data_IF_826415001434
#
_entry.id   IF_826415001434
#
_cell.length_a   1.000
_cell.length_b   1.000
_cell.length_c   1.000
_cell.angle_alpha   90.00
_cell.angle_beta   90.00
_cell.angle_gamma   90.00
#
_symmetry.space_group_name_H-M   'P 1'
#
loop_
_entity.id
_entity.type
_entity.pdbx_description
1 polymer ?
#
# COMPACT_ATOMS: atom_id res chain seq x y z
N UNK A 1 3.61 24.86 -17.29
CA UNK A 1 3.29 22.97 -17.33
C UNK A 1 4.42 22.36 -16.36
N UNK A 2 3.13 21.77 -14.98
CA UNK A 2 4.26 21.50 -14.04
C UNK A 2 3.42 20.65 -13.20
N UNK A 3 2.58 19.67 -13.26
CA UNK A 3 1.61 19.08 -12.38
C UNK A 3 1.17 19.34 -11.26
N UNK A 4 -0.37 19.57 -11.26
CA UNK A 4 -1.31 19.83 -10.73
C UNK A 4 -1.43 18.81 -9.44
N UNK A 5 -0.44 18.97 -8.34
CA UNK A 5 -0.41 17.91 -7.35
C UNK A 5 -1.77 18.36 -6.54
N UNK A 6 -3.07 17.18 -6.72
CA UNK A 6 -4.14 17.55 -6.36
C UNK A 6 -3.95 17.77 -4.88
N UNK A 7 -4.46 18.76 -4.50
CA UNK A 7 -4.28 19.15 -2.80
C UNK A 7 -4.48 17.59 -1.71
N UNK A 8 -4.71 16.78 -2.06
CA UNK A 8 -5.09 15.58 -0.94
C UNK A 8 -3.92 14.67 -0.29
N UNK A 9 -3.34 14.64 -1.39
CA UNK A 9 -2.59 13.35 -2.08
C UNK A 9 -1.02 13.90 -0.58
N UNK A 10 -0.66 15.16 -0.69
CA UNK A 10 0.27 15.10 0.56
C UNK A 10 -0.45 15.47 2.07
N UNK A 11 -1.49 15.19 1.84
CA UNK A 11 -2.02 15.76 3.49
C UNK A 11 -1.97 14.29 4.14
N UNK A 12 -2.21 12.85 3.32
CA UNK A 12 -2.40 11.98 3.79
C UNK A 12 -0.99 11.08 4.08
N UNK A 13 -0.31 11.77 3.18
CA UNK A 13 1.23 11.00 3.24
C UNK A 13 2.30 11.50 4.27
N UNK A 14 1.82 12.65 4.56
CA UNK A 14 2.32 13.42 5.67
C UNK A 14 2.19 12.89 7.36
N UNK A 15 0.71 12.97 7.25
CA UNK A 15 -0.22 12.35 7.95
C UNK A 15 0.13 11.04 8.62
N UNK A 16 0.63 9.96 7.71
CA UNK A 16 0.86 8.36 7.55
C UNK A 16 2.33 8.57 8.12
N UNK A 17 3.55 9.50 7.55
CA UNK A 17 4.69 9.76 7.92
C UNK A 17 5.03 10.63 9.63
N UNK A 18 4.10 11.04 9.68
CA UNK A 18 3.20 11.32 11.52
C UNK A 18 2.91 10.09 12.22
N UNK A 19 2.44 9.46 12.03
CA UNK A 19 2.10 7.80 12.29
C UNK A 19 3.13 6.89 12.74
N UNK A 20 4.13 7.07 12.33
CA UNK A 20 5.36 6.18 12.06
C UNK A 20 4.92 4.71 11.12
N UNK A 21 4.05 5.03 10.13
CA UNK A 21 3.87 3.88 8.96
C UNK A 21 5.06 4.45 8.50
N UNK A 22 5.68 3.14 7.90
CA UNK A 22 6.44 3.20 6.85
C UNK A 22 5.78 3.99 5.34
N UNK A 23 6.78 4.47 4.83
CA UNK A 23 6.50 4.91 3.77
C UNK A 23 5.79 3.77 2.22
N UNK A 24 6.69 2.69 2.68
CA UNK A 24 6.55 1.61 1.82
C UNK A 24 5.40 0.47 1.81
N UNK A 25 4.33 0.96 3.14
CA UNK A 25 3.22 0.30 3.50
C UNK A 25 2.54 1.46 2.56
N UNK A 26 2.44 2.59 2.63
CA UNK A 26 1.56 3.53 2.11
C UNK A 26 1.26 3.46 0.73
N UNK A 27 2.47 2.65 0.04
CA UNK A 27 2.99 2.17 -1.08
C UNK A 27 1.94 1.27 -1.16
N UNK A 28 2.01 0.22 -0.58
CA UNK A 28 1.54 -1.12 -1.13
C UNK A 28 -0.09 -0.90 -0.60
N UNK A 29 -0.75 -0.09 -0.09
CA UNK A 29 -1.67 0.32 0.00
C UNK A 29 -2.77 0.80 -1.66
N UNK A 30 -1.45 1.91 -2.13
CA UNK A 30 -2.03 2.59 -3.43
C UNK A 30 -2.22 0.96 -4.40
N UNK A 31 -0.66 0.94 -4.44
CA UNK A 31 -0.15 -0.57 -5.32
C UNK A 31 -1.77 -1.73 -5.30
N UNK A 32 -2.11 -2.04 -4.44
CA UNK A 32 -3.02 -2.79 -3.98
C UNK A 32 -4.52 -2.33 -4.69
N UNK A 33 -4.95 -0.69 -4.52
CA UNK A 33 -5.96 -0.49 -4.85
C UNK A 33 -5.38 -0.28 -6.97
N UNK A 34 -4.73 -0.39 -7.28
CA UNK A 34 -4.31 -0.18 -8.86
C UNK A 34 -4.30 -1.47 -9.63
N UNK A 35 -3.78 -2.41 -8.35
CA UNK A 35 -3.71 -4.15 -8.90
C UNK A 35 -2.54 -4.15 -9.58
N UNK A 36 -1.32 -3.40 -9.85
CA UNK A 36 -0.23 -3.44 -9.73
C UNK A 36 0.71 -4.66 -9.03
N UNK A 37 0.50 -5.70 -9.78
CA UNK A 37 1.50 -6.91 -9.26
C UNK A 37 2.35 -6.79 -9.12
N UNK A 38 3.27 -5.95 -9.86
CA UNK A 38 4.73 -6.19 -9.86
C UNK A 38 4.90 -4.88 -8.80
N UNK A 39 4.82 -4.10 -8.76
CA UNK A 39 4.97 -2.93 -7.57
C UNK A 39 4.33 -3.80 -6.13
N UNK A 40 3.67 -3.91 -6.29
CA UNK A 40 3.06 -5.05 -4.79
C UNK A 40 3.91 -5.83 -4.43
N UNK A 41 4.44 -6.98 -5.68
CA UNK A 41 5.91 -7.58 -5.44
C UNK A 41 7.05 -6.76 -4.53
N UNK A 42 7.68 -5.57 -5.04
CA UNK A 42 8.94 -5.31 -4.81
C UNK A 42 8.65 -4.79 -3.19
N UNK A 43 7.55 -4.05 -3.41
CA UNK A 43 7.01 -3.37 -1.78
C UNK A 43 7.36 -4.39 -0.70
N UNK A 44 6.61 -5.37 -0.82
CA UNK A 44 6.22 -6.20 -0.45
C UNK A 44 7.91 -7.18 0.08
N UNK A 45 8.54 -7.48 -1.09
CA UNK A 45 9.94 -7.67 -1.02
C UNK A 45 11.03 -6.37 -0.11
N UNK A 46 10.51 -5.81 -0.43
CA UNK A 46 11.15 -4.29 0.77
C UNK A 46 10.86 -4.37 1.97
N UNK A 47 9.41 -5.92 2.55
CA UNK A 47 9.32 -5.61 3.51
C UNK A 47 7.79 -4.77 3.92
N UNK A 48 7.37 -4.35 3.19
CA UNK A 48 5.96 -3.74 3.78
C UNK A 48 5.39 -4.80 4.05
N UNK A 49 4.53 -4.03 5.12
CA UNK A 49 3.38 -4.54 6.09
C UNK A 49 1.77 -4.44 5.41
N UNK A 50 1.34 -5.42 4.91
CA UNK A 50 -0.29 -5.40 4.52
C UNK A 50 -1.30 -5.51 5.70
N UNK A 51 -0.97 -5.53 7.11
CA UNK A 51 -1.75 -5.52 7.66
C UNK A 51 -2.10 -3.86 8.74
N UNK A 52 -0.72 -3.05 7.96
CA UNK A 52 -1.27 -1.57 8.32
C UNK A 52 -2.59 -1.00 7.65
N UNK A 53 -3.01 -0.35 8.70
CA UNK A 53 -4.05 0.75 8.04
C UNK A 53 -3.79 2.09 7.77
N UNK A 54 -4.84 2.07 6.79
CA UNK A 54 -4.45 3.73 6.31
C UNK A 54 -4.92 4.70 7.23
N UNK A 55 -4.98 6.28 6.83
CA UNK A 55 -6.19 7.13 7.13
C UNK A 55 -7.49 7.00 7.32
N UNK A 56 -8.18 5.95 6.33
CA UNK A 56 -9.16 5.55 6.64
C UNK A 56 -9.81 4.01 7.38
N UNK A 57 -9.31 3.46 7.82
CA UNK A 57 -8.74 2.39 8.46
C UNK A 57 -8.55 1.23 7.72
N UNK A 58 -7.92 1.57 6.50
CA UNK A 58 -8.29 0.15 5.57
C UNK A 58 -7.10 -0.78 5.05
N UNK A 59 -6.70 -1.71 5.29
CA UNK A 59 -5.70 -2.30 5.04
C UNK A 59 -5.44 -2.63 3.51
N UNK A 60 -3.99 -3.17 3.06
CA UNK A 60 -3.46 -3.10 1.68
C UNK A 60 -4.61 -4.02 1.33
N UNK A 61 -5.29 -5.14 1.86
CA UNK A 61 -6.35 -5.79 1.10
C UNK A 61 -7.69 -5.74 1.30
N UNK A 62 -8.20 -4.80 2.03
CA UNK A 62 -9.45 -3.90 1.55
C UNK A 62 -9.14 -3.03 0.79
N UNK A 63 -8.03 -2.52 0.30
CA UNK A 63 -8.01 -1.72 -0.81
C UNK A 63 -7.67 -2.17 -2.09
N UNK A 64 -7.64 -3.76 -2.17
CA UNK A 64 -6.93 -4.48 -3.22
C UNK A 64 -8.27 -4.37 -4.36
N UNK A 65 -7.68 -4.23 -5.44
CA UNK A 65 -8.74 -4.09 -6.66
C UNK A 65 -9.19 -4.67 -6.97
N UNK A 66 -8.81 -6.08 -6.88
CA UNK A 66 -9.60 -7.21 -7.07
C UNK A 66 -9.40 -8.46 -5.91
N UNK A 67 -10.00 -9.62 -5.75
CA UNK A 67 -9.89 -10.70 -5.12
C UNK A 67 -8.27 -11.55 -5.57
N UNK A 68 -8.28 -11.07 -6.67
CA UNK A 68 -7.14 -12.30 -6.80
C UNK A 68 -5.46 -11.32 -6.32
N UNK A 69 -5.98 -9.80 -6.44
CA UNK A 69 -5.10 -9.33 -5.39
C UNK A 69 -4.69 -9.61 -4.54
N UNK A 70 -5.39 -9.45 -3.53
CA UNK A 70 -5.93 -10.06 -2.19
C UNK A 70 -5.30 -11.53 -1.92
N UNK A 71 -5.27 -11.91 -2.59
CA UNK A 71 -4.83 -13.90 -2.61
C UNK A 71 -2.80 -13.43 -2.91
N UNK A 72 -2.85 -12.92 -4.09
CA UNK A 72 -1.30 -12.46 -4.03
C UNK A 72 -0.92 -11.87 -2.80
N UNK A 73 -1.73 -10.35 -2.62
CA UNK A 73 -0.76 -10.58 -1.01
C UNK A 73 -0.63 -11.64 0.23
N UNK A 74 -1.64 -11.82 0.49
CA UNK A 74 -1.86 -13.02 1.26
C UNK A 74 -1.23 -14.09 1.00
N UNK A 75 -0.65 -14.66 0.01
CA UNK A 75 0.29 -15.25 -0.72
C UNK A 75 1.71 -15.62 -0.47
N UNK A 76 2.19 -14.15 -0.48
CA UNK A 76 3.25 -13.72 -0.60
C UNK A 76 4.13 -13.46 0.77
N UNK A 77 2.72 -13.46 2.30
CA UNK A 77 3.67 -13.77 3.52
C UNK A 77 3.76 -15.10 4.06
N UNK A 78 3.65 -16.37 2.80
CA UNK A 78 4.06 -17.61 3.54
C UNK A 78 5.86 -17.96 3.19
N UNK A 79 6.49 -16.97 2.52
CA UNK A 79 7.75 -17.14 2.31
C UNK A 79 9.05 -16.61 2.92
N UNK A 80 8.60 -16.54 4.52
CA UNK A 80 9.04 -16.25 5.29
C UNK A 80 9.85 -17.74 6.04
N UNK A 81 10.75 -18.49 5.07
CA UNK A 81 11.64 -19.83 5.56
C UNK A 81 12.64 -18.75 6.09
#
# INVERSE_FOLDING_TARGET
>A
MGMLAVEGTYDKMNALLSQNIHPVDILLLMAASEGDKPKIEELLRAGASYSIKDVDGRTALDRAASDEIKDFILGFSVQKA
#
